data_IF_031346160306
#
_entry.id   IF_031346160306
#
_cell.length_a   1.000
_cell.length_b   1.000
_cell.length_c   1.000
_cell.angle_alpha   90.00
_cell.angle_beta   90.00
_cell.angle_gamma   90.00
#
_symmetry.space_group_name_H-M   'P 1'
#
loop_
_entity.id
_entity.type
_entity.pdbx_description
1 polymer ?
#
# COMPACT_ATOMS: atom_id res chain seq x y z
N UNK A 1 -9.66 12.57 -6.36
CA UNK A 1 -7.99 12.97 -6.34
C UNK A 1 -7.72 11.44 -6.82
N UNK A 2 -7.34 11.58 -8.13
CA UNK A 2 -7.05 10.08 -8.61
C UNK A 2 -5.27 9.58 -8.48
N UNK A 3 -4.92 9.73 -7.58
CA UNK A 3 -3.37 8.94 -7.32
C UNK A 3 -3.19 8.19 -5.77
N UNK A 4 -3.84 7.25 -5.94
CA UNK A 4 -3.87 6.45 -4.38
C UNK A 4 -2.04 6.05 -4.26
N UNK A 5 -1.16 6.03 -4.76
CA UNK A 5 -0.19 6.13 -4.27
C UNK A 5 0.69 7.04 -3.20
N UNK A 6 0.22 7.65 -3.42
CA UNK A 6 0.24 9.22 -2.69
C UNK A 6 0.12 9.00 -1.07
N UNK A 7 -0.72 7.74 -0.98
CA UNK A 7 -1.20 7.74 0.60
C UNK A 7 0.25 6.35 1.05
N UNK A 8 1.06 6.04 0.12
CA UNK A 8 2.40 5.29 0.43
C UNK A 8 3.66 6.66 0.25
N UNK A 9 3.39 7.41 0.04
CA UNK A 9 4.20 8.63 0.05
C UNK A 9 4.10 9.52 1.27
N UNK A 10 3.15 9.97 1.59
CA UNK A 10 2.79 10.31 3.12
C UNK A 10 2.94 9.47 4.42
N UNK A 11 4.07 10.06 5.06
CA UNK A 11 3.91 9.29 6.08
C UNK A 11 3.64 10.29 7.86
N UNK A 12 2.51 9.47 8.22
CA UNK A 12 1.95 10.37 9.59
C UNK A 12 2.62 10.34 10.57
N UNK A 13 3.71 9.53 10.31
CA UNK A 13 4.90 9.17 11.86
C UNK A 13 4.24 8.16 12.60
N UNK A 14 3.38 7.82 12.50
CA UNK A 14 2.72 6.17 13.25
C UNK A 14 3.26 5.31 12.71
N UNK A 15 3.60 4.04 13.68
CA UNK A 15 3.82 2.29 13.59
C UNK A 15 3.35 1.92 12.17
N UNK A 16 2.68 2.13 11.61
CA UNK A 16 1.80 1.89 10.58
C UNK A 16 2.06 2.69 9.39
N UNK A 17 2.74 3.18 9.39
CA UNK A 17 3.07 4.71 8.39
C UNK A 17 3.85 3.72 7.21
N UNK A 18 4.03 4.29 5.73
CA UNK A 18 5.08 3.77 4.77
C UNK A 18 6.45 4.83 4.97
N UNK A 19 7.66 3.60 4.87
CA UNK A 19 8.91 3.99 5.07
C UNK A 19 9.08 5.15 3.99
N UNK A 20 9.52 6.58 4.86
CA UNK A 20 9.71 8.20 4.51
C UNK A 20 10.74 7.55 3.09
N UNK A 21 10.62 8.00 1.86
CA UNK A 21 11.89 8.12 0.72
C UNK A 21 12.95 9.02 1.77
N UNK A 22 14.58 8.64 2.41
CA UNK A 22 14.99 9.69 2.07
C UNK A 22 15.31 10.60 0.92
N UNK A 23 14.42 11.41 0.38
CA UNK A 23 14.96 12.12 -0.57
C UNK A 23 13.60 12.51 -0.88
N UNK A 24 13.62 13.92 -1.14
CA UNK A 24 12.81 14.60 -1.32
C UNK A 24 12.04 14.34 -2.54
N UNK A 25 10.89 14.56 -2.49
CA UNK A 25 9.85 14.27 -4.00
C UNK A 25 10.12 15.33 -4.69
N UNK A 26 10.04 14.68 -6.13
CA UNK A 26 11.07 16.56 -6.96
C UNK A 26 10.06 15.99 -8.31
N UNK A 27 9.35 16.73 -8.81
CA UNK A 27 8.47 16.56 -10.37
C UNK A 27 9.21 15.92 -11.18
N UNK A 28 10.30 15.69 -11.67
CA UNK A 28 10.88 15.00 -12.43
C UNK A 28 11.29 13.79 -12.07
N UNK A 29 11.09 13.23 -10.85
CA UNK A 29 11.51 11.49 -10.50
C UNK A 29 10.19 11.15 -9.97
N UNK A 30 8.76 12.18 -9.81
CA UNK A 30 7.30 11.66 -8.75
C UNK A 30 7.03 10.56 -9.43
N UNK A 31 6.86 10.19 -10.55
CA UNK A 31 6.06 8.99 -10.80
C UNK A 31 7.20 7.95 -10.21
N UNK A 32 8.61 7.55 -10.08
CA UNK A 32 9.13 6.88 -9.94
C UNK A 32 9.45 6.24 -8.62
N UNK A 33 9.59 7.75 -7.71
CA UNK A 33 9.64 7.73 -6.52
C UNK A 33 7.74 6.96 -5.60
N UNK A 34 6.63 7.41 -6.29
CA UNK A 34 5.28 6.71 -5.84
C UNK A 34 5.45 5.36 -6.37
N UNK A 35 5.63 4.76 -7.62
CA UNK A 35 6.39 3.64 -7.84
C UNK A 35 6.34 3.03 -6.78
N UNK A 36 7.92 3.39 -6.45
CA UNK A 36 9.17 2.14 -5.33
C UNK A 36 8.23 2.36 -4.29
N UNK A 37 7.69 2.99 -3.77
CA UNK A 37 7.00 3.65 -2.66
C UNK A 37 5.68 2.66 -2.33
N UNK A 38 4.69 2.49 -3.94
CA UNK A 38 4.35 1.36 -3.60
C UNK A 38 4.57 -0.04 -3.69
N UNK A 39 5.54 -0.30 -4.25
CA UNK A 39 5.92 -1.60 -4.40
C UNK A 39 6.92 -1.96 -3.15
N UNK A 40 7.14 -0.96 -2.21
CA UNK A 40 8.13 -1.21 -1.20
C UNK A 40 7.01 -1.20 -0.24
N UNK A 41 5.96 -0.27 -0.20
CA UNK A 41 4.62 -0.98 1.07
C UNK A 41 3.78 -1.96 0.67
N UNK A 42 3.56 -1.89 -0.58
CA UNK A 42 2.65 -3.81 -1.34
C UNK A 42 3.53 -4.80 -0.62
N UNK A 43 4.97 -4.88 -0.65
CA UNK A 43 5.52 -6.14 -0.29
C UNK A 43 6.04 -6.11 0.65
N UNK A 44 5.92 -5.06 2.18
CA UNK A 44 6.26 -4.88 2.97
C UNK A 44 5.88 -6.20 4.30
N UNK A 45 6.75 -7.48 4.33
CA UNK A 45 6.13 -8.36 5.22
C UNK A 45 5.54 -7.74 6.88
N UNK A 46 5.91 -6.53 7.20
CA UNK A 46 5.54 -6.07 8.69
C UNK A 46 3.94 -5.54 8.36
N UNK A 47 3.64 -5.13 7.17
CA UNK A 47 2.86 -4.25 6.72
C UNK A 47 1.42 -4.83 6.30
N UNK A 48 1.79 -6.14 5.23
CA UNK A 48 1.24 -7.05 4.52
C UNK A 48 1.96 -8.33 4.51
N UNK A 49 0.97 -8.94 4.47
CA UNK A 49 0.97 -10.81 4.55
C UNK A 49 0.06 -11.30 3.18
N UNK A 50 0.79 -11.48 2.09
CA UNK A 50 0.63 -11.48 0.92
C UNK A 50 0.81 -13.26 0.12
N UNK A 51 -0.32 -13.93 0.08
CA UNK A 51 -0.41 -15.05 -0.89
C UNK A 51 -1.56 -15.07 -1.78
N UNK A 52 -1.48 -16.17 -2.60
CA UNK A 52 -2.14 -16.35 -4.09
C UNK A 52 -3.97 -16.49 -3.49
N UNK A 53 -4.03 -16.79 -2.37
CA UNK A 53 -5.63 -16.96 -1.72
C UNK A 53 -6.02 -16.42 -0.95
N UNK A 54 -5.07 -15.82 0.13
CA UNK A 54 -5.77 -15.36 1.43
C UNK A 54 -4.55 -13.83 1.82
N UNK A 55 -4.78 -12.68 1.88
CA UNK A 55 -4.23 -11.58 2.08
C UNK A 55 -4.65 -10.86 2.96
N UNK A 56 -3.39 -10.89 3.83
CA UNK A 56 -3.65 -9.76 5.10
C UNK A 56 -3.05 -8.35 5.29
N UNK A 57 -3.76 -7.68 5.09
CA UNK A 57 -3.15 -6.43 4.14
C UNK A 57 -3.35 -4.98 5.07
N UNK A 58 -2.84 -3.92 5.07
CA UNK A 58 -2.97 -2.52 6.39
C UNK A 58 -4.34 -2.31 6.08
N UNK A 59 -4.83 -1.66 7.10
CA UNK A 59 -5.96 -0.91 7.24
C UNK A 59 -6.19 0.62 6.37
N UNK A 60 -5.50 0.99 5.98
CA UNK A 60 -5.22 1.67 4.91
C UNK A 60 -5.65 1.56 3.48
N UNK A 61 -6.00 0.22 3.21
CA UNK A 61 -6.38 -0.07 1.98
C UNK A 61 -8.35 -0.51 2.40
N UNK A 62 -8.34 -0.02 3.69
CA UNK A 62 -10.02 -0.37 4.16
C UNK A 62 -10.23 1.28 3.84
N UNK A 63 -9.63 2.08 4.83
CA UNK A 63 -9.55 3.39 4.98
C UNK A 63 -9.95 4.17 3.48
N UNK A 64 -9.14 4.08 2.90
CA UNK A 64 -8.73 4.47 1.20
C UNK A 64 -9.24 4.27 0.42
N UNK A 65 -10.23 3.33 0.59
CA UNK A 65 -10.75 2.06 -0.58
C UNK A 65 -10.93 2.58 -1.71
N UNK A 66 -12.36 3.32 -1.59
CA UNK A 66 -12.34 4.29 -3.44
C UNK A 66 -11.08 4.80 -3.92
N UNK A 67 -10.04 4.79 -3.48
CA UNK A 67 -8.65 5.52 -4.18
C UNK A 67 -7.89 4.06 -4.67
N UNK A 68 -8.31 2.63 -4.36
CA UNK A 68 -7.38 1.53 -4.97
C UNK A 68 -8.69 0.99 -5.73
N UNK A 69 -10.16 1.78 -6.05
CA UNK A 69 -10.76 0.52 -6.58
C UNK A 69 -11.69 1.12 -8.33
N UNK A 70 -11.06 2.56 -8.14
CA UNK A 70 -10.74 3.59 -9.28
C UNK A 70 -10.82 3.11 -10.64
N UNK A 71 -9.87 2.20 -10.68
CA UNK A 71 -9.59 1.48 -12.04
C UNK A 71 -9.34 -0.31 -11.81
N UNK A 72 -10.31 -0.49 -11.02
CA UNK A 72 -10.38 -2.52 -11.18
C UNK A 72 -10.95 -2.30 -9.48
N UNK A 73 -10.02 -3.65 -9.25
CA UNK A 73 -10.88 -4.43 -8.14
C UNK A 73 -9.36 -4.00 -7.37
N UNK A 74 -9.46 -3.95 -6.09
CA UNK A 74 -8.28 -3.82 -4.75
C UNK A 74 -7.68 -4.81 -5.48
N UNK A 75 -7.87 -6.34 -5.69
CA UNK A 75 -6.60 -7.21 -6.07
C UNK A 75 -6.16 -6.29 -6.86
N UNK A 76 -6.52 -6.30 -8.38
CA UNK A 76 -5.82 -5.45 -9.72
C UNK A 76 -5.04 -4.40 -9.39
N UNK A 77 -5.05 -3.99 -7.99
CA UNK A 77 -4.40 -2.69 -8.02
C UNK A 77 -3.02 -3.27 -6.93
N UNK A 78 -3.29 -4.13 -6.06
CA UNK A 78 -1.93 -4.87 -5.48
C UNK A 78 -1.91 -5.80 -6.58
N UNK A 79 -2.22 -6.87 -7.51
CA UNK A 79 -1.21 -7.46 -8.18
C UNK A 79 -0.32 -6.43 -9.52
N UNK A 80 -0.59 -5.00 -9.32
CA UNK A 80 0.12 -3.96 -10.25
C UNK A 80 1.89 -4.10 -9.38
N UNK A 81 1.57 -4.24 -8.08
CA UNK A 81 2.93 -3.69 -7.39
C UNK A 81 3.30 -4.92 -6.55
N UNK A 82 3.00 -6.12 -6.13
CA UNK A 82 2.92 -7.18 -5.10
C UNK A 82 3.65 -8.24 -6.37
N UNK A 83 4.73 -8.80 -5.31
CA UNK A 83 6.06 -9.94 -5.91
C UNK A 83 5.05 -11.11 -6.01
N UNK A 84 3.96 -11.41 -5.81
CA UNK A 84 2.81 -12.66 -5.83
C UNK A 84 1.50 -12.13 -6.29
N UNK A 85 1.46 -12.89 -7.63
CA UNK A 85 0.05 -12.37 -8.14
C UNK A 85 -1.15 -13.44 -7.27
N UNK A 86 -2.00 -12.14 -6.76
CA UNK A 86 -3.23 -12.58 -5.73
C UNK A 86 -4.36 -13.09 -6.96
N UNK A 87 -5.18 -14.58 -6.70
CA UNK A 87 -6.23 -14.58 -7.23
C UNK A 87 -7.19 -13.72 -7.10
N UNK A 88 -8.02 -13.42 -8.06
CA UNK A 88 -9.33 -12.48 -8.23
C UNK A 88 -10.32 -12.87 -6.74
N UNK A 89 -10.66 -14.03 -6.35
CA UNK A 89 -11.28 -14.61 -5.30
C UNK A 89 -10.33 -14.48 -4.06
N UNK A 90 -9.46 -14.42 -3.60
CA UNK A 90 -8.38 -14.37 -2.67
C UNK A 90 -9.12 -13.88 -1.30
N UNK A 91 -9.26 -14.16 -0.27
CA UNK A 91 -10.00 -14.11 0.77
C UNK A 91 -9.22 -12.52 1.43
N UNK A 92 -9.58 -11.54 1.80
CA UNK A 92 -8.94 -10.22 2.14
C UNK A 92 -9.46 -10.12 3.37
N UNK A 93 -7.99 -10.21 4.46
CA UNK A 93 -8.36 -9.47 6.06
C UNK A 93 -7.43 -8.63 6.19
N UNK A 94 -8.02 -7.07 6.82
CA UNK A 94 -7.58 -6.08 7.16
C UNK A 94 -6.67 -6.36 8.65
N UNK A 95 -5.56 -5.98 8.85
CA UNK A 95 -4.16 -5.84 9.63
C UNK A 95 -5.45 -4.79 10.64
N UNK A 96 -5.03 -5.25 11.73
CA UNK A 96 -5.60 -4.06 12.71
C UNK A 96 -4.36 -3.18 13.10
N UNK A 97 -5.23 -1.74 12.78
CA UNK A 97 -4.21 -0.36 12.85
C UNK A 97 -4.04 -0.07 14.40
N UNK A 98 -2.30 -0.55 14.35
CA UNK A 98 -2.37 -0.09 16.08
C UNK A 98 -1.58 1.71 15.81
N UNK A 99 -2.41 2.44 16.55
CA UNK A 99 -2.15 4.05 16.67
C UNK A 99 -1.53 4.24 16.97
N UNK A 100 -0.29 3.51 17.81
CA UNK A 100 0.64 4.02 18.68
C UNK A 100 1.72 4.93 17.88
N UNK A 101 2.09 5.60 18.45
CA UNK A 101 3.43 6.47 17.67
C UNK A 101 4.43 5.89 17.89
N UNK A 102 6.00 5.80 16.53
CA UNK A 102 6.84 5.16 16.37
C UNK A 102 7.97 5.82 17.45
N UNK A 103 8.20 5.24 18.35
CA UNK A 103 9.56 5.75 19.46
C UNK A 103 10.45 5.67 18.67
#
# INVERSE_FOLDING_TARGET
MNEPRIHFAINCASYSCPNLLNEAYIESKIEKQLEHSAISFINDKTKNSIDRNKIEISKIFDWFSGDFKTNGTLIDFLNSYSSIKINANAKIKFKDYNWNLNN
#
